data_IF_527679652722
#
_entry.id   IF_527679652722
#
_cell.length_a   1.000
_cell.length_b   1.000
_cell.length_c   1.000
_cell.angle_alpha   90.00
_cell.angle_beta   90.00
_cell.angle_gamma   90.00
#
_symmetry.space_group_name_H-M   'P 1'
#
loop_
_entity.id
_entity.type
_entity.pdbx_description
1 polymer ?
#
# COMPACT_ATOMS: atom_id res chain seq x y z
N UNK A 1 -27.24 8.43 -0.74
CA UNK A 1 -26.36 8.83 -0.06
C UNK A 1 -24.84 8.83 -1.28
N UNK A 2 -24.75 9.88 -1.51
CA UNK A 2 -23.85 10.09 -2.35
C UNK A 2 -22.05 9.74 -1.97
N UNK A 3 -21.99 8.99 -2.38
CA UNK A 3 -20.12 8.20 -1.69
C UNK A 3 -19.48 9.62 -2.52
N UNK A 4 -18.74 10.37 -1.34
CA UNK A 4 -17.57 11.37 -2.38
C UNK A 4 -16.48 10.59 -3.56
N UNK A 5 -17.18 11.13 -4.71
CA UNK A 5 -16.19 10.31 -5.72
C UNK A 5 -14.78 11.14 -5.17
N UNK A 6 -13.94 10.46 -4.18
CA UNK A 6 -12.54 11.20 -4.08
C UNK A 6 -12.16 11.36 -5.75
N UNK A 7 -11.50 13.07 -5.86
CA UNK A 7 -11.11 13.47 -6.70
C UNK A 7 -9.45 12.83 -7.17
N UNK A 8 -9.58 13.09 -8.61
CA UNK A 8 -7.74 12.41 -8.91
C UNK A 8 -6.84 13.05 -8.08
N UNK A 9 -6.98 14.27 -7.99
CA UNK A 9 -6.08 15.22 -7.08
C UNK A 9 -5.71 14.68 -5.86
N UNK A 10 -6.90 14.55 -5.02
CA UNK A 10 -6.84 13.81 -3.42
C UNK A 10 -6.59 12.65 -3.82
N UNK A 11 -6.77 11.83 -5.04
CA UNK A 11 -5.69 10.17 -4.69
C UNK A 11 -4.14 10.09 -4.48
N UNK A 12 -3.96 11.47 -5.94
CA UNK A 12 -2.56 11.46 -5.47
C UNK A 12 -1.85 11.87 -4.39
N UNK A 13 -2.58 12.69 -3.83
CA UNK A 13 -2.29 13.41 -2.33
C UNK A 13 -2.04 12.32 -1.95
N UNK A 14 -3.14 11.71 -1.38
CA UNK A 14 -2.57 10.36 -0.46
C UNK A 14 -2.20 9.51 -0.67
N UNK A 15 -1.88 9.28 -2.17
CA UNK A 15 -0.76 8.56 -2.12
C UNK A 15 0.77 8.97 -2.25
N UNK A 16 0.59 10.14 -2.38
CA UNK A 16 1.58 10.91 -1.98
C UNK A 16 2.48 10.44 -0.53
N UNK A 17 1.56 11.04 0.60
CA UNK A 17 1.25 11.04 1.57
C UNK A 17 1.57 9.29 2.69
N UNK A 18 1.10 8.81 1.55
CA UNK A 18 1.15 7.30 1.95
C UNK A 18 2.98 6.63 1.31
N UNK A 19 3.09 7.22 0.58
CA UNK A 19 4.67 6.64 -0.09
C UNK A 19 5.35 6.99 1.31
N UNK A 20 5.44 8.34 1.21
CA UNK A 20 6.21 9.03 2.30
C UNK A 20 6.26 8.36 3.53
N UNK A 21 5.17 7.73 3.96
CA UNK A 21 4.91 6.81 5.25
C UNK A 21 5.78 5.43 5.30
N UNK A 22 5.76 4.78 3.91
CA UNK A 22 5.77 3.31 3.97
C UNK A 22 7.69 3.38 3.69
N UNK A 23 8.08 4.86 3.48
CA UNK A 23 9.30 5.09 2.63
C UNK A 23 10.17 4.80 4.09
N UNK A 24 9.38 5.44 5.55
CA UNK A 24 9.78 5.49 7.01
C UNK A 24 9.79 3.96 7.41
N UNK A 25 9.16 3.18 7.42
CA UNK A 25 8.70 2.07 7.83
C UNK A 25 9.64 1.01 7.28
N UNK A 26 10.11 0.97 6.01
CA UNK A 26 10.87 0.08 5.23
C UNK A 26 12.83 0.70 4.96
N UNK A 27 13.15 -0.20 4.88
CA UNK A 27 14.78 0.33 4.59
C UNK A 27 14.81 0.88 2.92
N UNK A 28 15.85 1.42 3.31
CA UNK A 28 16.10 1.98 1.71
C UNK A 28 16.34 1.18 0.69
N UNK A 29 16.79 0.23 1.18
CA UNK A 29 16.64 -1.08 0.22
C UNK A 29 15.61 -2.24 0.08
N UNK A 30 14.81 -1.82 0.67
CA UNK A 30 13.54 -2.72 0.34
C UNK A 30 13.03 -2.38 -0.75
N UNK A 31 12.56 -4.17 -1.48
CA UNK A 31 12.25 -4.09 -2.45
C UNK A 31 10.30 -4.37 -2.73
N UNK A 32 9.58 -2.82 -2.68
CA UNK A 32 8.40 -3.36 -2.20
C UNK A 32 7.61 -2.35 -3.45
N UNK A 33 6.56 -3.78 -4.12
CA UNK A 33 5.52 -3.46 -4.99
C UNK A 33 4.27 -2.75 -4.45
N UNK A 34 3.37 -1.58 -5.38
CA UNK A 34 2.11 -1.37 -4.59
C UNK A 34 1.21 -2.10 -5.58
N UNK A 35 0.47 -3.67 -5.49
CA UNK A 35 -0.56 -4.39 -5.44
C UNK A 35 -1.62 -3.68 -5.53
N UNK A 36 -2.34 -2.47 -4.99
CA UNK A 36 -3.85 -1.92 -5.18
C UNK A 36 -3.65 -0.98 -3.71
N UNK A 37 -4.50 0.41 -4.05
CA UNK A 37 -4.55 1.33 -3.71
C UNK A 37 -6.32 1.83 -3.77
N UNK A 38 -7.02 1.66 -2.35
CA UNK A 38 -8.36 1.67 -2.80
C UNK A 38 -8.80 3.12 -1.50
N UNK A 39 -9.94 3.70 -1.73
CA UNK A 39 -10.60 4.81 -1.04
C UNK A 39 -11.31 3.71 -0.16
N UNK A 40 -11.38 3.86 1.08
CA UNK A 40 -12.39 2.55 1.70
C UNK A 40 -13.63 3.53 1.51
N UNK A 41 -15.07 2.86 1.02
CA UNK A 41 -16.29 3.27 1.22
C UNK A 41 -16.77 3.28 2.39
N UNK A 42 -16.34 2.97 3.56
CA UNK A 42 -16.78 2.72 4.92
C UNK A 42 -15.88 3.85 6.01
N UNK A 43 -15.05 4.88 5.08
CA UNK A 43 -14.80 6.13 6.26
C UNK A 43 -13.16 6.73 5.56
N UNK A 44 -12.94 7.51 6.11
CA UNK A 44 -12.07 8.64 5.54
C UNK A 44 -10.28 7.62 5.40
N UNK A 45 -10.54 6.62 4.51
CA UNK A 45 -9.57 6.07 5.08
C UNK A 45 -8.64 5.29 3.84
N UNK A 46 -7.20 5.54 3.33
CA UNK A 46 -6.57 4.83 1.95
C UNK A 46 -6.14 3.37 2.69
N UNK A 47 -6.60 2.59 1.82
CA UNK A 47 -5.79 1.43 1.96
C UNK A 47 -4.99 0.68 0.78
N UNK A 48 -3.68 0.49 1.04
CA UNK A 48 -2.74 -0.22 0.47
C UNK A 48 -2.35 -1.51 0.63
N UNK A 49 -2.29 -2.07 -0.38
CA UNK A 49 -1.52 -3.06 -0.29
C UNK A 49 -0.20 -3.16 -0.97
N UNK A 50 0.72 -4.35 -0.31
CA UNK A 50 2.10 -4.08 -1.53
C UNK A 50 2.62 -5.82 -1.03
N UNK A 51 3.56 -5.84 -1.69
CA UNK A 51 4.10 -7.28 -2.16
C UNK A 51 5.75 -6.41 -1.53
N UNK A 52 6.56 -7.04 -0.52
CA UNK A 52 7.96 -6.85 0.16
C UNK A 52 8.31 -8.16 0.56
N UNK A 53 9.62 -7.58 0.72
CA UNK A 53 10.97 -9.01 1.19
C UNK A 53 10.11 -8.96 3.43
N UNK A 54 10.08 -9.89 3.43
CA UNK A 54 9.51 -10.74 4.69
C UNK A 54 11.34 -11.20 5.46
N UNK A 55 11.41 -11.24 6.47
CA UNK A 55 12.64 -11.41 7.35
C UNK A 55 13.55 -12.36 7.03
N UNK A 56 12.54 -13.26 7.00
CA UNK A 56 13.35 -14.80 6.84
C UNK A 56 13.56 -15.10 4.48
N UNK A 57 13.33 -13.99 3.94
CA UNK A 57 13.34 -13.77 2.92
C UNK A 57 12.47 -14.35 1.52
N UNK A 58 11.37 -14.70 2.18
CA UNK A 58 9.98 -15.18 1.43
C UNK A 58 9.84 -13.34 1.16
N UNK A 59 8.49 -13.60 0.16
CA UNK A 59 8.09 -12.49 -0.07
C UNK A 59 6.53 -12.40 0.62
N UNK A 60 6.20 -11.65 1.57
CA UNK A 60 4.67 -11.01 1.36
C UNK A 60 3.87 -9.93 0.68
N UNK A 61 2.80 -10.43 1.06
CA UNK A 61 1.53 -9.42 0.67
C UNK A 61 1.45 -8.44 1.82
N UNK A 62 1.73 -7.45 2.29
CA UNK A 62 1.27 -6.68 3.80
C UNK A 62 -0.03 -5.76 3.07
N UNK A 63 -0.81 -5.61 3.95
CA UNK A 63 -1.78 -4.63 3.89
C UNK A 63 -1.59 -3.41 5.19
N UNK A 64 -1.65 -2.13 4.57
CA UNK A 64 -2.06 -1.16 5.76
C UNK A 64 -2.85 -0.11 5.24
N UNK A 65 -3.45 0.60 5.94
CA UNK A 65 -4.67 1.25 6.20
C UNK A 65 -4.20 2.73 6.79
N UNK A 66 -4.10 3.71 5.83
CA UNK A 66 -3.98 5.14 6.43
C UNK A 66 -5.06 5.76 6.51
N UNK A 67 -5.15 6.50 7.83
CA UNK A 67 -6.15 7.32 8.37
C UNK A 67 -6.00 8.79 8.06
N UNK A 68 -6.56 9.18 7.43
CA UNK A 68 -6.86 10.40 6.69
C UNK A 68 -6.84 11.53 7.98
N UNK A 69 -7.57 11.48 8.40
CA UNK A 69 -7.73 12.80 9.82
C UNK A 69 -6.54 12.54 10.95
N UNK A 70 -6.09 11.35 10.85
CA UNK A 70 -5.29 11.28 12.37
C UNK A 70 -3.69 11.55 11.42
N UNK A 71 -3.37 11.33 10.12
CA UNK A 71 -2.32 11.22 9.59
C UNK A 71 -1.79 9.75 9.83
N UNK A 72 -2.42 8.65 10.26
CA UNK A 72 -1.22 7.36 10.84
C UNK A 72 -1.37 6.34 9.60
N UNK A 73 -0.28 5.65 9.47
CA UNK A 73 -0.32 4.41 8.43
C UNK A 73 -0.40 3.00 10.02
N UNK A 74 -1.54 2.35 9.81
CA UNK A 74 -1.64 1.03 10.54
C UNK A 74 -1.77 -0.16 9.50
N UNK A 75 -0.78 -0.93 10.24
CA UNK A 75 -0.94 -2.53 9.89
C UNK A 75 -2.22 -3.05 10.26
N UNK A 76 -2.43 -4.19 8.77
CA UNK A 76 -3.65 -4.30 8.64
C UNK A 76 -3.37 -5.88 8.37
N UNK A 77 -2.05 -6.30 8.48
CA UNK A 77 -1.77 -8.24 8.27
C UNK A 77 -0.60 -8.30 7.06
N UNK A 78 -0.48 -9.54 7.57
CA UNK A 78 0.44 -9.57 5.97
C UNK A 78 0.16 -11.00 5.98
N UNK A 79 0.80 -11.55 4.51
CA UNK A 79 -0.04 -13.17 4.44
C UNK A 79 1.09 -13.57 3.14
N UNK A 80 1.79 -14.78 3.11
CA UNK A 80 2.75 -15.55 2.12
C UNK A 80 2.39 -15.03 0.85
N UNK A 81 3.36 -14.24 0.30
CA UNK A 81 2.71 -14.34 -1.46
C UNK A 81 3.74 -15.47 -1.74
N UNK A 82 2.85 -16.19 -2.62
CA UNK A 82 3.23 -17.59 -3.86
C UNK A 82 4.14 -17.24 -5.22
N UNK A 83 5.01 -17.92 -5.97
CA UNK A 83 5.87 -17.34 -6.78
C UNK A 83 5.34 -16.76 -8.10
N UNK A 84 4.21 -17.43 -8.46
CA UNK A 84 3.22 -16.83 -9.66
C UNK A 84 2.70 -15.40 -9.27
N UNK A 85 2.43 -15.33 -8.00
CA UNK A 85 1.70 -14.23 -7.50
C UNK A 85 3.01 -12.84 -7.39
N UNK A 86 3.71 -13.39 -7.03
CA UNK A 86 5.08 -12.12 -7.40
C UNK A 86 5.72 -12.17 -8.99
N UNK A 87 5.12 -12.44 -9.59
CA UNK A 87 5.35 -12.51 -11.00
C UNK A 87 4.43 -11.81 -11.58
N UNK A 88 2.79 -12.26 -11.07
CA UNK A 88 1.96 -11.16 -11.82
C UNK A 88 2.38 -10.14 -11.03
N UNK A 89 2.82 -9.82 -9.76
CA UNK A 89 2.62 -8.18 -9.41
C UNK A 89 4.01 -7.83 -10.30
N UNK A 90 5.34 -8.26 -9.92
CA UNK A 90 6.32 -7.16 -10.90
C UNK A 90 6.11 -7.17 -12.47
N UNK A 91 5.19 -7.68 -12.82
CA UNK A 91 4.56 -7.25 -14.14
C UNK A 91 3.53 -6.31 -14.43
N UNK A 92 3.11 -6.21 -13.82
CA UNK A 92 1.87 -5.52 -13.39
C UNK A 92 1.38 -3.89 -12.78
N UNK A 93 2.47 -4.12 -11.81
CA UNK A 93 2.33 -3.27 -10.64
C UNK A 93 3.50 -2.00 -10.42
N UNK A 94 3.19 -1.05 -10.09
CA UNK A 94 4.30 0.13 -9.79
C UNK A 94 5.06 -0.10 -8.20
N UNK A 95 6.57 -0.28 -8.61
CA UNK A 95 7.92 -0.03 -7.67
C UNK A 95 7.62 1.16 -6.87
N UNK A 96 7.45 1.55 -5.42
CA UNK A 96 7.56 2.09 -4.75
C UNK A 96 9.27 2.36 -4.55
N UNK A 97 9.44 3.78 -5.29
CA UNK A 97 10.87 4.38 -6.02
C UNK A 97 11.11 5.48 -4.85
#
# INVERSE_FOLDING_TARGET
MLTPSVTIEEKEHLRSATDALLRIIFPPQALIWIMGEEYGSDGPVWRVTLACQGELGGWMRRRYRYDIPSGTLHFAGEQPLTRSELQAVRQNTRRLT
#
